data_IF_785840816464
#
_entry.id   IF_785840816464
#
_cell.length_a   1.000
_cell.length_b   1.000
_cell.length_c   1.000
_cell.angle_alpha   90.00
_cell.angle_beta   90.00
_cell.angle_gamma   90.00
#
_symmetry.space_group_name_H-M   'P 1'
#
loop_
_entity.id
_entity.type
_entity.pdbx_description
1 polymer ?
#
# COMPACT_ATOMS: atom_id res chain seq x y z
N UNK A 1 46.89 -5.47 2.26
CA UNK A 1 46.24 -6.82 2.29
C UNK A 1 45.36 -6.47 3.53
N UNK A 2 46.11 -6.28 4.95
CA UNK A 2 45.55 -6.03 5.94
C UNK A 2 44.22 -4.98 6.07
N UNK A 3 44.59 -3.54 5.25
CA UNK A 3 43.78 -2.36 5.44
C UNK A 3 42.46 -2.84 4.91
N UNK A 4 42.21 -3.17 3.82
CA UNK A 4 41.64 -4.20 2.65
C UNK A 4 40.54 -4.90 3.27
N UNK A 5 41.16 -5.71 4.36
CA UNK A 5 40.24 -6.68 5.26
C UNK A 5 39.46 -6.13 6.21
N UNK A 6 40.33 -4.79 6.94
CA UNK A 6 39.79 -4.46 7.81
C UNK A 6 38.37 -3.62 7.52
N UNK A 7 38.76 -2.60 6.13
CA UNK A 7 37.66 -2.40 5.29
C UNK A 7 36.48 -2.94 5.07
N UNK A 8 36.69 -4.18 4.82
CA UNK A 8 35.42 -5.11 4.20
C UNK A 8 34.96 -5.40 5.30
N UNK A 9 35.59 -5.67 6.40
CA UNK A 9 34.97 -5.59 7.83
C UNK A 9 34.12 -4.89 8.61
N UNK A 10 34.46 -3.70 8.30
CA UNK A 10 33.48 -2.39 8.96
C UNK A 10 32.22 -2.11 7.67
N UNK A 11 32.57 -2.41 6.42
CA UNK A 11 31.63 -2.36 5.45
C UNK A 11 30.37 -3.34 6.00
N UNK A 12 30.69 -4.54 6.54
CA UNK A 12 30.03 -6.05 6.67
C UNK A 12 29.48 -5.41 8.16
N UNK A 13 30.30 -5.06 9.04
CA UNK A 13 29.65 -4.88 10.48
C UNK A 13 28.52 -3.69 10.07
N UNK A 14 28.45 -2.45 9.27
CA UNK A 14 27.74 -1.25 9.28
C UNK A 14 26.88 -2.03 8.18
N UNK A 15 26.49 -2.64 7.74
CA UNK A 15 25.87 -2.67 6.23
C UNK A 15 25.48 -4.41 5.98
N UNK A 16 25.62 -5.31 6.78
CA UNK A 16 25.39 -6.57 6.89
C UNK A 16 24.03 -6.78 6.78
N UNK A 17 22.67 -6.10 7.58
CA UNK A 17 21.50 -6.25 7.12
C UNK A 17 20.92 -5.83 5.85
N UNK A 18 21.64 -4.67 5.76
CA UNK A 18 20.96 -3.75 4.10
C UNK A 18 21.65 -4.88 2.37
N UNK A 19 23.02 -5.26 3.08
CA UNK A 19 23.32 -5.92 2.09
C UNK A 19 22.91 -7.66 1.58
N UNK A 20 22.58 -7.96 2.57
CA UNK A 20 21.63 -9.38 2.58
C UNK A 20 20.64 -9.37 2.77
N UNK A 21 19.77 -8.06 2.60
CA UNK A 21 18.14 -7.50 1.67
C UNK A 21 18.79 -7.60 0.31
N UNK A 22 19.67 -6.73 -0.23
CA UNK A 22 20.10 -6.28 -1.20
C UNK A 22 20.34 -7.63 -2.50
N UNK A 23 20.81 -8.51 -1.67
CA UNK A 23 21.07 -9.81 -2.59
C UNK A 23 19.70 -10.94 -2.38
N UNK A 24 18.87 -10.45 -1.71
CA UNK A 24 17.06 -10.89 -2.17
C UNK A 24 16.39 -10.23 -2.94
N UNK A 25 16.20 -9.27 -3.94
CA UNK A 25 16.21 -8.75 -4.45
C UNK A 25 16.44 -9.45 -5.77
N UNK A 26 15.33 -9.82 -6.36
CA UNK A 26 15.11 -10.40 -7.76
C UNK A 26 14.06 -10.04 -8.65
N UNK A 27 13.56 -10.34 -9.76
CA UNK A 27 12.51 -9.98 -10.87
C UNK A 27 11.65 -11.41 -10.28
N UNK A 28 10.60 -11.24 -10.57
CA UNK A 28 9.86 -12.69 -10.36
C UNK A 28 8.77 -13.82 -11.68
N UNK A 29 9.74 -14.68 -11.90
CA UNK A 29 9.70 -15.71 -12.83
C UNK A 29 9.95 -14.60 -14.29
N UNK A 30 8.98 -15.01 -15.16
CA UNK A 30 9.49 -13.84 -16.55
C UNK A 30 9.01 -12.58 -16.64
N UNK A 31 8.10 -11.79 -15.51
CA UNK A 31 7.53 -10.69 -15.14
C UNK A 31 9.17 -9.96 -14.87
N UNK A 32 9.14 -8.76 -16.14
CA UNK A 32 10.61 -7.58 -15.96
C UNK A 32 9.75 -6.28 -15.00
N UNK A 33 8.85 -6.35 -14.78
CA UNK A 33 8.07 -4.94 -13.37
C UNK A 33 7.70 -6.06 -11.87
N UNK A 34 7.91 -6.91 -12.02
CA UNK A 34 7.59 -7.85 -10.79
C UNK A 34 8.72 -8.12 -10.26
N UNK A 35 9.02 -7.33 -8.97
CA UNK A 35 10.36 -7.96 -8.10
C UNK A 35 9.79 -8.43 -6.50
N UNK A 36 10.71 -8.85 -6.20
CA UNK A 36 10.68 -9.84 -4.63
C UNK A 36 11.77 -9.26 -3.87
N UNK A 37 11.87 -9.09 -2.70
CA UNK A 37 13.14 -8.95 -1.63
C UNK A 37 12.20 -9.14 -0.45
N UNK A 38 13.24 -9.92 0.36
CA UNK A 38 13.31 -10.29 1.78
C UNK A 38 13.81 -9.25 2.48
N UNK A 39 12.81 -8.59 3.28
CA UNK A 39 14.01 -7.79 4.02
C UNK A 39 14.33 -8.22 5.62
N UNK A 40 16.00 -8.23 5.08
CA UNK A 40 17.03 -8.24 6.51
C UNK A 40 17.23 -7.54 7.56
N UNK A 41 17.14 -6.17 7.10
CA UNK A 41 17.82 -4.85 7.52
C UNK A 41 17.26 -4.44 8.70
N UNK A 42 17.76 -3.61 9.66
CA UNK A 42 16.44 -3.02 10.78
C UNK A 42 16.10 -1.84 9.90
N UNK A 43 15.13 -1.52 10.66
CA UNK A 43 14.36 -0.36 10.55
C UNK A 43 13.48 0.16 11.67
N UNK A 44 13.85 1.46 11.93
CA UNK A 44 12.94 2.19 13.02
C UNK A 44 11.88 3.01 12.70
N UNK A 45 10.63 2.07 13.50
CA UNK A 45 9.66 2.78 13.32
C UNK A 45 9.44 4.01 14.34
N UNK A 46 9.69 3.50 15.83
CA UNK A 46 10.09 4.41 16.73
C UNK A 46 10.37 6.06 16.77
N UNK A 47 11.75 5.84 15.75
CA UNK A 47 12.40 7.06 15.28
C UNK A 47 11.92 7.86 14.63
N UNK A 48 11.13 7.37 13.60
CA UNK A 48 10.12 8.15 12.76
C UNK A 48 8.96 8.87 13.37
N UNK A 49 8.86 8.09 13.97
CA UNK A 49 7.36 8.72 15.21
C UNK A 49 7.83 9.67 16.26
N UNK A 50 9.24 9.68 16.54
CA UNK A 50 9.36 10.86 17.64
C UNK A 50 9.89 11.76 16.86
N UNK A 51 10.25 11.42 15.57
CA UNK A 51 10.33 12.72 14.75
C UNK A 51 9.42 13.86 14.00
N UNK A 52 8.17 12.92 14.43
CA UNK A 52 6.74 13.50 13.49
C UNK A 52 7.10 13.87 11.89
N UNK A 53 7.90 12.37 11.28
CA UNK A 53 7.40 12.59 10.00
C UNK A 53 6.45 12.19 9.30
N UNK A 54 5.98 12.84 8.39
CA UNK A 54 4.16 12.97 7.96
C UNK A 54 4.72 13.10 6.62
N UNK A 55 5.82 14.35 5.92
CA UNK A 55 5.76 14.58 4.73
C UNK A 55 6.80 13.26 3.90
N UNK A 56 6.68 12.69 2.49
CA UNK A 56 7.37 12.18 2.12
C UNK A 56 8.69 12.39 1.82
N UNK A 57 9.06 13.67 1.52
CA UNK A 57 10.40 14.19 1.52
C UNK A 57 11.17 14.00 2.55
N UNK A 58 10.75 14.45 3.55
CA UNK A 58 11.54 14.01 4.90
C UNK A 58 11.54 12.42 5.20
N UNK A 59 10.53 11.69 4.82
CA UNK A 59 10.84 10.24 4.86
C UNK A 59 11.83 9.98 4.06
N UNK A 60 11.72 10.21 2.96
CA UNK A 60 12.81 9.89 2.01
C UNK A 60 14.10 10.01 2.46
N UNK A 61 14.53 11.14 2.94
CA UNK A 61 16.10 12.29 3.45
C UNK A 61 16.16 10.98 4.82
N UNK A 62 15.15 10.67 5.99
CA UNK A 62 15.79 9.93 6.72
C UNK A 62 16.12 8.44 6.67
N UNK A 63 14.93 8.12 5.39
CA UNK A 63 15.51 6.77 5.01
C UNK A 63 17.17 6.53 3.77
N UNK A 64 17.43 7.77 3.40
CA UNK A 64 18.27 8.00 2.45
C UNK A 64 19.36 7.83 3.78
N UNK A 65 19.61 8.88 4.16
CA UNK A 65 20.51 9.04 5.41
C UNK A 65 20.70 7.74 6.52
N UNK A 66 19.92 6.90 6.76
CA UNK A 66 19.44 6.04 7.32
C UNK A 66 20.42 4.77 6.44
N UNK A 67 20.42 4.56 5.40
CA UNK A 67 21.40 3.43 4.73
C UNK A 67 22.18 4.30 4.41
N UNK A 68 22.60 5.45 4.15
CA UNK A 68 24.24 6.15 4.01
C UNK A 68 24.88 5.91 5.30
N UNK A 69 24.23 5.76 5.75
CA UNK A 69 25.16 5.78 7.51
C UNK A 69 26.32 6.58 7.42
N UNK A 70 25.89 8.18 6.86
CA UNK A 70 26.95 9.50 6.97
C UNK A 70 27.59 9.25 5.33
N UNK A 71 27.27 7.98 4.10
CA UNK A 71 28.01 8.23 2.79
C UNK A 71 26.88 9.43 1.92
N UNK A 72 27.17 10.10 1.38
CA UNK A 72 26.44 10.65 0.39
C UNK A 72 25.84 10.27 -0.72
N UNK A 73 24.30 9.65 -0.17
CA UNK A 73 23.49 8.31 -1.36
C UNK A 73 22.59 10.13 -1.57
N UNK A 74 22.18 10.28 -3.32
CA UNK A 74 21.23 10.94 -3.89
C UNK A 74 19.82 10.28 -4.02
N UNK A 75 18.80 10.31 -3.29
CA UNK A 75 17.66 9.74 -4.29
C UNK A 75 16.75 11.05 -4.81
N UNK A 76 15.85 10.88 -5.38
CA UNK A 76 14.48 12.04 -5.99
C UNK A 76 13.61 10.84 -5.70
N UNK A 77 12.59 12.16 -4.89
CA UNK A 77 11.24 11.83 -4.68
C UNK A 77 10.37 11.61 -6.39
N UNK A 78 9.83 10.52 -6.57
CA UNK A 78 8.96 11.10 -7.68
C UNK A 78 7.77 12.08 -6.91
N UNK A 79 7.51 13.21 -8.07
CA UNK A 79 7.11 14.16 -7.59
C UNK A 79 5.23 13.50 -8.02
N UNK A 80 4.46 13.20 -7.11
CA UNK A 80 3.12 12.58 -7.13
C UNK A 80 2.14 13.88 -8.02
N UNK A 81 2.36 15.32 -8.16
CA UNK A 81 2.27 16.64 -8.76
C UNK A 81 2.58 16.26 -10.13
N UNK A 82 1.96 16.78 -11.33
CA UNK A 82 2.39 16.65 -12.70
C UNK A 82 2.96 18.57 -12.23
N UNK A 83 3.40 18.62 -13.79
CA UNK A 83 4.53 20.07 -14.04
C UNK A 83 3.34 21.03 -13.39
N UNK A 84 2.30 20.90 -13.56
CA UNK A 84 1.26 21.81 -13.87
C UNK A 84 0.44 22.10 -12.60
N UNK A 85 0.69 20.98 -11.30
CA UNK A 85 0.37 20.85 -10.15
C UNK A 85 -1.11 20.32 -9.84
N UNK A 86 -1.32 19.70 -10.93
CA UNK A 86 -2.68 18.78 -11.34
C UNK A 86 -2.15 17.47 -10.39
N UNK A 87 -2.90 17.20 -9.30
CA UNK A 87 -3.22 15.96 -8.50
C UNK A 87 -3.95 14.98 -9.25
N UNK A 88 -3.16 13.87 -9.66
CA UNK A 88 -3.72 12.30 -10.36
C UNK A 88 -4.62 11.67 -9.16
N UNK A 89 -5.65 11.68 -9.34
CA UNK A 89 -6.76 10.98 -8.59
C UNK A 89 -6.67 9.27 -8.87
N UNK A 90 -5.83 8.82 -7.90
CA UNK A 90 -5.62 7.27 -8.21
C UNK A 90 -6.83 6.73 -7.68
N UNK A 91 -7.30 5.46 -8.76
CA UNK A 91 -7.95 4.85 -8.67
C UNK A 91 -7.61 3.48 -8.28
N UNK A 92 -8.72 2.57 -7.19
CA UNK A 92 -8.22 1.76 -6.61
C UNK A 92 -9.88 0.87 -6.19
N UNK A 93 -9.52 -0.19 -6.04
CA UNK A 93 -10.59 -1.03 -5.18
C UNK A 93 -10.18 -2.33 -4.19
N UNK A 94 -10.40 -2.26 -3.04
CA UNK A 94 -10.33 -3.13 -1.79
C UNK A 94 -11.54 -3.93 -1.40
N UNK A 95 -11.51 -4.90 -1.09
CA UNK A 95 -12.60 -5.97 -0.46
C UNK A 95 -12.03 -6.78 0.38
N UNK A 96 -13.11 -6.86 1.39
CA UNK A 96 -12.64 -8.19 2.28
C UNK A 96 -13.95 -9.21 1.71
N UNK A 97 -13.59 -10.66 1.88
CA UNK A 97 -15.08 -11.78 1.67
C UNK A 97 -14.69 -12.72 2.27
N UNK A 98 -15.88 -13.72 2.66
CA UNK A 98 -15.24 -14.99 3.34
C UNK A 98 -14.90 -16.01 1.75
N UNK A 99 -13.79 -16.86 2.51
CA UNK A 99 -13.19 -17.62 1.49
C UNK A 99 -14.14 -18.85 1.87
N UNK A 100 -14.73 -19.52 0.75
CA UNK A 100 -15.57 -20.49 0.77
C UNK A 100 -14.38 -21.83 1.26
N UNK A 101 -13.21 -21.70 1.78
CA UNK A 101 -11.95 -23.03 2.14
C UNK A 101 -12.12 -22.62 3.33
N UNK A 102 -13.00 -21.55 3.85
CA UNK A 102 -12.77 -21.14 5.33
C UNK A 102 -11.80 -19.94 5.66
N UNK A 103 -12.23 -19.04 6.29
CA UNK A 103 -11.35 -17.59 6.97
C UNK A 103 -12.09 -16.50 5.50
N UNK A 104 -11.08 -15.68 5.68
CA UNK A 104 -11.30 -14.08 4.53
C UNK A 104 -10.28 -14.30 3.59
N UNK A 105 -10.98 -13.58 2.81
CA UNK A 105 -10.12 -12.93 1.92
C UNK A 105 -10.06 -11.62 1.36
N UNK A 106 -8.91 -11.02 1.22
CA UNK A 106 -8.51 -9.57 1.07
C UNK A 106 -8.18 -9.29 -0.39
N UNK A 107 -8.83 -8.66 -1.29
CA UNK A 107 -8.79 -8.42 -2.19
C UNK A 107 -8.10 -7.20 -2.57
N UNK A 108 -7.36 -7.13 -3.93
CA UNK A 108 -7.26 -5.47 -4.06
C UNK A 108 -6.74 -5.17 -5.58
N UNK A 109 -7.26 -3.91 -6.05
CA UNK A 109 -6.91 -3.54 -7.16
C UNK A 109 -6.13 -2.22 -6.78
N UNK A 110 -5.07 -1.97 -7.41
CA UNK A 110 -3.97 -1.12 -7.57
C UNK A 110 -3.69 -0.36 -8.57
N UNK A 111 -4.63 1.00 -8.96
CA UNK A 111 -4.84 1.36 -10.41
C UNK A 111 -4.03 2.64 -10.34
N UNK A 112 -2.84 2.77 -10.85
CA UNK A 112 -1.91 3.80 -11.11
C UNK A 112 -1.24 4.01 -12.68
N UNK A 113 -0.23 4.62 -12.50
CA UNK A 113 0.16 4.27 -13.71
C UNK A 113 1.10 3.14 -14.00
N UNK A 114 1.22 2.95 -15.44
CA UNK A 114 2.13 1.75 -15.41
C UNK A 114 3.95 1.47 -14.76
N UNK A 115 4.29 1.26 -13.90
CA UNK A 115 5.52 0.61 -12.97
C UNK A 115 5.85 -0.53 -12.02
N UNK A 116 7.02 -0.31 -12.43
CA UNK A 116 7.38 -1.74 -11.52
C UNK A 116 7.10 -1.77 -10.05
N UNK A 117 6.48 -3.12 -9.72
CA UNK A 117 6.22 -3.63 -8.34
C UNK A 117 6.77 -4.35 -7.80
N UNK A 118 7.05 -3.87 -6.58
CA UNK A 118 8.35 -4.56 -5.32
C UNK A 118 7.36 -5.58 -4.23
N UNK A 119 7.34 -6.56 -4.20
CA UNK A 119 6.75 -7.64 -3.01
C UNK A 119 7.96 -7.67 -2.34
N UNK A 120 7.66 -7.19 -0.75
CA UNK A 120 8.45 -7.38 -0.13
C UNK A 120 7.69 -7.78 1.21
N UNK A 121 9.15 -8.88 1.72
CA UNK A 121 8.47 -9.93 3.07
C UNK A 121 9.68 -9.34 4.28
N UNK A 122 8.79 -9.04 5.30
CA UNK A 122 9.63 -8.60 6.31
C UNK A 122 9.34 -9.17 7.81
N UNK A 123 10.18 -9.93 8.62
CA UNK A 123 10.32 -10.62 9.41
C UNK A 123 11.55 -9.61 10.55
N UNK A 124 10.52 -8.67 11.22
CA UNK A 124 11.27 -7.84 12.19
C UNK A 124 11.90 -8.69 13.48
N UNK A 125 12.79 -8.10 14.04
CA UNK A 125 13.16 -8.69 15.29
C UNK A 125 11.61 -8.09 16.25
N UNK A 126 11.32 -7.25 16.49
CA UNK A 126 10.33 -6.97 17.16
C UNK A 126 8.99 -6.87 16.47
N UNK A 127 7.96 -7.11 16.25
CA UNK A 127 6.50 -7.07 15.24
C UNK A 127 6.46 -8.48 14.51
N UNK A 128 5.54 -8.47 14.13
CA UNK A 128 4.83 -9.07 13.29
C UNK A 128 5.35 -9.82 11.90
N UNK A 129 5.88 -10.94 11.71
CA UNK A 129 6.25 -10.71 10.17
C UNK A 129 4.92 -10.23 8.74
N UNK A 130 5.35 -9.49 8.11
CA UNK A 130 4.42 -9.40 7.11
C UNK A 130 5.00 -9.62 5.35
N UNK A 131 3.76 -9.47 4.26
CA UNK A 131 4.20 -9.61 3.50
C UNK A 131 3.37 -8.66 2.65
N UNK A 132 3.57 -7.45 1.84
CA UNK A 132 3.40 -6.28 1.44
C UNK A 132 4.00 -5.89 0.00
N UNK A 133 2.77 -5.41 -0.88
CA UNK A 133 3.26 -4.65 -2.19
C UNK A 133 3.46 -3.13 -2.17
N UNK A 134 4.71 -2.45 -3.07
CA UNK A 134 4.89 -1.49 -3.23
C UNK A 134 5.09 -0.70 -4.38
N UNK A 135 4.31 0.53 -4.75
CA UNK A 135 4.29 1.01 -6.38
C UNK A 135 6.37 1.00 -5.87
N UNK A 136 7.42 0.78 -7.03
CA UNK A 136 8.57 1.24 -6.71
C UNK A 136 8.79 2.92 -7.56
N UNK A 137 7.78 3.37 -8.32
CA UNK A 137 8.02 4.67 -8.61
C UNK A 137 8.00 5.39 -7.34
N UNK A 138 7.58 5.58 -5.95
CA UNK A 138 7.86 6.31 -5.24
C UNK A 138 9.32 5.94 -4.54
N UNK A 139 10.03 5.39 -5.01
CA UNK A 139 11.23 5.46 -4.94
C UNK A 139 11.83 5.60 -5.90
N UNK A 140 11.29 6.62 -6.92
CA UNK A 140 12.42 6.78 -8.43
C UNK A 140 12.87 5.84 -9.20
N UNK A 141 11.96 4.91 -9.08
CA UNK A 141 11.93 3.23 -10.35
C UNK A 141 11.07 3.91 -11.37
N UNK A 142 11.72 3.18 -12.38
CA UNK A 142 10.30 3.49 -14.04
C UNK A 142 10.10 1.90 -14.83
N UNK A 143 9.93 1.81 -15.29
CA UNK A 143 10.15 0.79 -17.17
C UNK A 143 11.35 0.58 -17.22
N UNK A 144 12.01 2.17 -17.60
CA UNK A 144 13.18 2.45 -18.00
C UNK A 144 14.62 2.27 -17.13
N UNK A 145 13.96 2.28 -15.75
CA UNK A 145 14.80 2.84 -14.56
C UNK A 145 14.81 1.36 -13.34
N UNK A 146 14.92 0.03 -14.06
CA UNK A 146 14.66 -1.30 -12.93
C UNK A 146 15.88 -1.42 -11.91
N UNK A 147 15.83 -2.31 -11.10
CA UNK A 147 16.72 -2.74 -10.36
C UNK A 147 17.54 -3.66 -10.39
N UNK A 148 18.70 -3.70 -11.58
CA UNK A 148 19.36 -4.75 -12.41
C UNK A 148 20.18 -4.60 -11.66
N UNK A 149 21.06 -3.33 -11.19
CA UNK A 149 22.60 -3.58 -10.29
C UNK A 149 22.16 -3.70 -8.76
N UNK A 150 23.82 -3.90 -8.16
CA UNK A 150 23.64 -3.80 -6.87
C UNK A 150 23.15 -1.86 -6.33
N UNK A 151 23.99 -1.24 -7.41
CA UNK A 151 24.02 0.10 -6.90
C UNK A 151 22.31 0.43 -7.22
N UNK A 152 21.55 0.17 -8.37
CA UNK A 152 20.48 0.54 -8.48
C UNK A 152 19.41 -0.18 -7.26
N UNK A 153 19.56 -1.59 -6.76
CA UNK A 153 19.07 -1.68 -5.93
C UNK A 153 18.51 -1.29 -4.46
N UNK A 154 19.54 0.09 -4.38
CA UNK A 154 19.44 0.43 -2.87
C UNK A 154 18.32 0.94 -2.73
N UNK A 155 17.53 1.69 -3.17
CA UNK A 155 16.21 2.10 -2.84
C UNK A 155 14.76 1.80 -2.85
N UNK A 156 15.45 0.17 -3.45
CA UNK A 156 14.43 -0.74 -2.60
C UNK A 156 14.36 -0.93 -1.30
N UNK A 157 15.67 -0.45 -0.58
CA UNK A 157 15.42 -0.59 0.90
C UNK A 157 14.49 0.50 1.32
N UNK A 158 13.79 1.26 0.65
CA UNK A 158 12.86 2.53 1.35
C UNK A 158 11.65 1.67 1.41
N UNK A 159 11.18 0.53 0.14
CA UNK A 159 9.62 0.17 0.39
C UNK A 159 9.26 -0.26 1.60
N UNK A 160 10.19 -0.82 2.46
CA UNK A 160 9.60 -0.95 3.73
C UNK A 160 8.66 0.04 4.88
N UNK A 161 8.82 1.37 4.58
CA UNK A 161 8.64 2.15 4.70
C UNK A 161 7.28 2.67 3.84
N UNK A 162 6.86 2.17 3.05
CA UNK A 162 5.80 2.42 1.68
C UNK A 162 5.29 1.58 1.34
N UNK A 163 4.85 0.61 2.31
CA UNK A 163 4.06 -0.50 1.37
C UNK A 163 2.88 0.55 1.15
N UNK A 164 1.60 0.01 0.00
CA UNK A 164 0.28 0.65 -0.38
C UNK A 164 -1.04 -0.21 -0.16
N UNK A 165 -0.42 -1.65 -0.19
CA UNK A 165 -1.10 -3.16 0.26
C UNK A 165 -0.21 -4.25 1.40
N UNK A 166 -0.69 -4.51 2.10
CA UNK A 166 -0.13 -5.90 3.06
C UNK A 166 -0.81 -6.76 3.43
N UNK A 167 -0.50 -7.75 4.37
CA UNK A 167 -0.84 -8.84 4.94
C UNK A 167 0.40 -9.20 6.14
N UNK A 168 -0.10 -9.20 7.87
CA UNK A 168 1.07 -9.91 8.60
C UNK A 168 0.50 -10.95 8.77
N UNK A 169 1.65 -11.74 9.58
CA UNK A 169 1.52 -13.18 10.03
C UNK A 169 0.14 -13.48 10.86
N UNK A 170 -0.31 -12.56 11.79
CA UNK A 170 -1.85 -12.78 11.76
C UNK A 170 -3.29 -12.57 11.15
N UNK A 171 -2.91 -12.42 9.74
CA UNK A 171 -3.35 -12.09 9.03
C UNK A 171 -4.56 -10.67 9.30
N UNK A 172 -4.00 -9.70 9.53
CA UNK A 172 -4.30 -8.24 9.28
C UNK A 172 -4.10 -8.21 7.68
N UNK A 173 -4.91 -7.27 7.04
CA UNK A 173 -4.68 -6.85 6.26
C UNK A 173 -4.54 -5.03 6.24
N UNK A 174 -4.11 -4.93 5.57
CA UNK A 174 -4.37 -3.04 5.15
C UNK A 174 -4.43 -2.76 3.85
N UNK A 175 -4.81 -1.95 3.25
CA UNK A 175 -4.55 -0.98 2.11
C UNK A 175 -4.87 0.25 1.93
N UNK A 176 -4.58 1.83 1.39
CA UNK A 176 -4.79 2.61 1.17
C UNK A 176 -5.51 3.35 -0.17
N UNK A 177 -6.28 3.55 -0.15
CA UNK A 177 -6.92 4.23 -1.72
C UNK A 177 -6.90 5.96 -1.89
N UNK A 178 -6.61 6.58 -2.50
CA UNK A 178 -7.08 7.91 -2.77
C UNK A 178 -8.71 8.69 -2.56
N UNK A 179 -8.34 9.38 -2.25
CA UNK A 179 -9.79 9.50 -2.46
C UNK A 179 -10.01 11.48 -2.93
N UNK A 180 -10.73 11.77 -3.89
CA UNK A 180 -11.02 13.37 -4.28
C UNK A 180 -10.89 14.43 -3.11
N UNK A 181 -10.68 14.60 -1.96
CA UNK A 181 -10.59 15.35 -0.71
C UNK A 181 -9.11 15.70 -0.51
N UNK A 182 -9.47 16.87 0.38
CA UNK A 182 -7.90 17.78 0.92
C UNK A 182 -7.35 16.04 2.09
N UNK A 183 -6.10 16.22 1.38
CA UNK A 183 -5.15 15.76 3.24
C UNK A 183 -5.78 16.04 4.20
N UNK A 184 -5.42 14.81 4.59
CA UNK A 184 -5.67 14.71 6.47
C UNK A 184 -4.43 15.44 7.35
N UNK A 185 -5.24 16.49 7.85
CA UNK A 185 -4.06 17.02 8.91
C UNK A 185 -4.17 17.19 9.99
N UNK A 186 -4.20 16.30 10.76
CA UNK A 186 -4.70 16.34 12.33
C UNK A 186 -3.62 17.00 13.39
N UNK A 187 -3.77 17.77 13.94
CA UNK A 187 -3.21 18.60 14.70
C UNK A 187 -3.19 18.65 16.03
N UNK A 188 -3.03 17.82 16.80
CA UNK A 188 -3.00 17.43 18.67
C UNK A 188 -1.85 17.26 19.25
N UNK A 189 -1.68 17.38 20.43
CA UNK A 189 -0.60 16.87 21.11
C UNK A 189 0.07 15.64 21.03
N UNK A 190 -0.21 14.67 19.74
CA UNK A 190 0.12 13.22 19.42
C UNK A 190 1.42 13.79 18.41
N UNK A 191 2.04 12.38 18.25
CA UNK A 191 3.51 12.52 17.43
C UNK A 191 2.26 12.54 15.85
N UNK A 192 3.23 13.08 14.67
CA UNK A 192 2.83 12.84 13.60
C UNK A 192 2.97 11.65 12.89
N UNK A 193 2.31 11.11 12.06
CA UNK A 193 2.77 10.26 10.93
C UNK A 193 2.13 9.90 9.58
N UNK A 194 2.59 9.62 8.68
CA UNK A 194 2.50 9.72 7.93
C UNK A 194 1.49 9.07 7.11
N UNK A 195 1.67 9.21 5.47
CA UNK A 195 0.52 8.44 4.25
C UNK A 195 0.44 7.10 5.05
N UNK A 196 2.08 6.31 4.50
CA UNK A 196 2.45 5.10 4.67
C UNK A 196 2.83 4.31 5.82
N UNK A 197 3.34 5.38 6.39
CA UNK A 197 3.81 4.90 7.67
C UNK A 197 3.05 3.94 8.54
N UNK A 198 1.80 4.89 8.33
CA UNK A 198 0.65 3.85 9.93
C UNK A 198 0.23 3.00 9.23
N UNK A 199 0.48 2.79 7.97
CA UNK A 199 0.43 1.17 7.17
C UNK A 199 1.38 -0.18 8.12
N UNK A 200 2.50 0.60 8.05
CA UNK A 200 3.98 0.21 8.44
C UNK A 200 3.60 -0.38 9.19
N UNK A 201 3.21 0.28 10.69
CA UNK A 201 2.73 0.93 12.15
C UNK A 201 1.50 -0.64 12.16
N UNK A 202 0.85 -0.64 11.53
CA UNK A 202 -0.31 -1.43 11.77
C UNK A 202 0.39 -2.94 11.17
N UNK A 203 0.81 -3.00 10.34
CA UNK A 203 1.48 -4.32 9.55
C UNK A 203 2.41 -5.25 10.90
N UNK A 204 3.18 -4.12 11.27
CA UNK A 204 4.31 -4.83 12.32
C UNK A 204 3.62 -5.01 13.87
N UNK A 205 2.59 -4.31 14.13
CA UNK A 205 1.64 -4.07 15.71
C UNK A 205 0.74 -4.58 16.44
N UNK A 206 -0.17 -4.87 15.18
CA UNK A 206 -1.31 -4.89 15.12
C UNK A 206 -2.14 -6.33 15.07
N UNK A 207 -2.63 -6.70 15.26
CA UNK A 207 -3.49 -8.46 15.19
C UNK A 207 -4.69 -8.22 14.93
N UNK A 208 -5.47 -7.14 14.53
CA UNK A 208 -7.20 -7.26 15.10
C UNK A 208 -6.80 -5.62 14.89
N UNK A 209 -8.35 -5.18 13.87
CA UNK A 209 -8.80 -4.07 13.58
C UNK A 209 -9.31 -3.42 14.88
N UNK A 210 -8.97 -4.05 16.67
CA UNK A 210 -9.42 -3.16 17.28
C UNK A 210 -8.19 -2.76 17.74
N UNK A 211 -6.68 -3.54 17.25
CA UNK A 211 -5.38 -2.88 18.05
C UNK A 211 -5.36 -2.04 16.63
N UNK A 212 -5.48 -2.19 15.65
CA UNK A 212 -4.89 -1.09 14.89
C UNK A 212 -6.20 0.56 15.10
N UNK A 213 -7.55 0.32 15.47
CA UNK A 213 -7.53 1.59 15.78
C UNK A 213 -7.35 1.77 17.04
N UNK A 214 -7.03 1.58 17.72
CA UNK A 214 -6.10 1.70 18.83
C UNK A 214 -4.96 2.41 18.63
N UNK A 215 -4.23 2.26 18.23
CA UNK A 215 -2.69 2.76 17.71
C UNK A 215 -3.24 3.83 16.74
N UNK A 216 -3.89 3.99 16.05
CA UNK A 216 -4.37 4.75 15.53
C UNK A 216 -4.87 6.48 16.04
N UNK A 217 -5.27 6.07 17.26
CA UNK A 217 -6.25 6.90 18.43
C UNK A 217 -4.51 7.26 19.21
N UNK A 218 -3.76 6.86 19.11
CA UNK A 218 -2.58 7.24 20.05
C UNK A 218 -1.49 8.13 19.05
N UNK A 219 -2.06 8.92 17.82
CA UNK A 219 -0.88 9.28 16.44
C UNK A 219 -2.30 10.04 15.88
N UNK A 220 -1.48 11.23 15.30
CA UNK A 220 -2.52 12.61 14.69
C UNK A 220 -1.84 11.93 13.05
N UNK A 221 -2.77 11.25 11.95
CA UNK A 221 -2.24 10.90 10.88
C UNK A 221 -2.14 12.32 9.51
N UNK A 222 -1.36 12.51 9.47
CA UNK A 222 -0.79 13.38 8.18
C UNK A 222 -0.77 12.76 6.97
N UNK A 223 -1.65 13.60 5.92
CA UNK A 223 -1.37 12.63 4.59
C UNK A 223 -0.58 14.18 4.10
N UNK A 224 0.36 13.47 3.34
CA UNK A 224 1.77 14.86 2.92
C UNK A 224 0.54 16.08 1.41
N UNK A 225 0.83 17.18 2.69
CA UNK A 225 0.04 17.86 1.74
C UNK A 225 0.50 18.09 -0.22
N UNK A 226 1.80 18.35 -0.22
CA UNK A 226 2.21 18.26 -1.26
C UNK A 226 1.48 17.48 -2.50
N UNK A 227 1.19 15.81 -2.33
CA UNK A 227 0.76 15.17 -3.51
C UNK A 227 -1.17 15.79 -3.54
N UNK A 228 -1.92 16.70 -2.53
CA UNK A 228 -2.60 17.60 -2.72
C UNK A 228 -4.29 16.50 -3.16
N UNK A 229 -4.22 14.87 -2.30
CA UNK A 229 -5.28 14.39 -2.75
C UNK A 229 -5.18 13.88 -0.50
N UNK A 230 -6.37 13.47 -0.61
CA UNK A 230 -6.49 12.97 0.77
C UNK A 230 -6.53 11.23 0.58
N UNK A 231 -6.09 10.14 1.54
CA UNK A 231 -6.35 9.22 1.45
C UNK A 231 -7.54 8.13 2.75
N UNK A 232 -8.19 7.25 2.28
CA UNK A 232 -8.76 6.34 3.31
C UNK A 232 -8.25 5.06 3.04
N UNK A 233 -8.06 4.36 4.48
CA UNK A 233 -7.42 3.19 4.38
C UNK A 233 -8.78 1.79 4.93
N UNK A 234 -8.86 0.66 4.45
CA UNK A 234 -8.99 -0.46 4.74
C UNK A 234 -8.24 -1.32 5.76
N UNK A 235 -8.85 -1.60 6.54
CA UNK A 235 -7.97 -2.59 8.06
C UNK A 235 -9.10 -3.75 8.02
N UNK A 236 -8.55 -4.61 8.29
CA UNK A 236 -9.54 -6.35 8.04
C UNK A 236 -8.73 -7.26 8.75
N UNK A 237 -9.31 -8.03 9.52
CA UNK A 237 -8.29 -8.77 10.31
C UNK A 237 -8.64 -10.23 10.51
N UNK A 238 -8.08 -11.51 10.60
CA UNK A 238 -8.26 -12.68 10.20
C UNK A 238 -9.52 -13.29 11.00
N UNK A 239 -10.58 -12.78 11.78
CA UNK A 239 -11.37 -12.56 12.79
C UNK A 239 -12.66 -12.62 11.85
N UNK A 240 -12.71 -11.24 10.48
CA UNK A 240 -13.70 -11.34 9.63
C UNK A 240 -14.08 -9.69 10.15
N UNK A 241 -13.43 -8.92 10.96
CA UNK A 241 -13.76 -8.05 11.27
C UNK A 241 -12.89 -6.84 10.28
N UNK A 242 -13.71 -5.78 9.77
CA UNK A 242 -13.33 -4.88 8.42
C UNK A 242 -13.68 -3.67 8.77
N UNK A 243 -13.07 -2.24 8.70
CA UNK A 243 -13.57 -1.42 8.61
C UNK A 243 -12.78 -0.40 7.59
N UNK A 244 -13.46 0.60 7.24
CA UNK A 244 -12.53 1.47 6.44
C UNK A 244 -12.29 2.93 7.24
N UNK A 245 -11.23 3.34 7.16
CA UNK A 245 -10.81 4.54 8.30
C UNK A 245 -10.81 6.17 7.29
N UNK A 246 -11.83 6.79 7.64
CA UNK A 246 -11.52 7.80 6.79
C UNK A 246 -11.44 9.41 7.90
N UNK A 247 -11.37 10.63 7.52
CA UNK A 247 -11.07 11.95 8.39
C UNK A 247 -12.28 12.77 8.11
N UNK A 248 -12.29 13.36 8.97
CA UNK A 248 -13.70 14.30 8.64
C UNK A 248 -13.08 15.49 9.28
N UNK A 249 -13.25 16.27 8.15
CA UNK A 249 -12.62 17.75 7.54
C UNK A 249 -12.84 19.10 7.94
N UNK A 250 -14.11 18.81 8.69
CA UNK A 250 -14.63 19.30 8.96
C UNK A 250 -14.69 19.64 10.65
N UNK A 251 -14.37 18.60 11.16
CA UNK A 251 -14.26 18.73 12.62
C UNK A 251 -12.65 18.14 12.69
N UNK A 252 -11.64 18.64 12.42
CA UNK A 252 -10.39 18.96 13.11
C UNK A 252 -9.48 17.66 12.74
N UNK A 253 -10.01 17.13 10.92
CA UNK A 253 -9.68 16.01 11.05
C UNK A 253 -9.38 14.56 11.77
N UNK A 254 -10.94 14.66 12.43
CA UNK A 254 -11.23 13.26 13.30
C UNK A 254 -11.33 12.36 12.58
N UNK A 255 -10.98 11.12 13.31
CA UNK A 255 -11.02 9.72 11.98
C UNK A 255 -12.49 9.47 12.03
N UNK A 256 -12.64 9.09 11.30
CA UNK A 256 -14.24 8.30 11.25
C UNK A 256 -14.00 6.70 11.12
N UNK A 257 -14.91 5.89 11.21
CA UNK A 257 -14.79 4.35 10.80
C UNK A 257 -16.22 4.00 10.35
N UNK A 258 -16.14 3.59 9.12
CA UNK A 258 -17.39 2.63 8.49
C UNK A 258 -17.12 1.10 8.85
N UNK A 259 -17.59 0.46 9.68
CA UNK A 259 -17.87 -1.01 9.95
C UNK A 259 -18.15 -1.66 8.82
N UNK A 260 -17.97 -2.67 8.35
CA UNK A 260 -19.09 -4.09 7.59
C UNK A 260 -20.44 -4.16 8.27
N UNK A 261 -21.21 -4.03 7.14
CA UNK A 261 -22.97 -4.19 7.75
C UNK A 261 -23.29 -5.37 8.17
N UNK A 262 -23.43 -5.86 9.59
CA UNK A 262 -23.75 -7.35 9.76
C UNK A 262 -24.49 -7.94 9.22
N UNK A 263 -25.42 -7.63 7.89
CA UNK A 263 -25.52 -8.81 7.09
C UNK A 263 -24.63 -9.38 5.97
N UNK A 264 -23.68 -8.15 5.52
CA UNK A 264 -23.12 -8.44 4.48
C UNK A 264 -21.78 -9.46 5.12
N UNK A 265 -21.50 -10.45 3.95
CA UNK A 265 -20.66 -11.60 4.41
C UNK A 265 -19.55 -10.64 3.76
N UNK A 266 -19.34 -9.77 3.54
CA UNK A 266 -17.85 -8.86 3.03
C UNK A 266 -17.88 -7.04 3.42
N UNK A 267 -17.28 -6.55 2.90
CA UNK A 267 -16.80 -4.99 2.52
C UNK A 267 -16.24 -4.77 1.46
N UNK A 268 -16.66 -3.59 1.01
CA UNK A 268 -16.09 -3.16 -0.38
C UNK A 268 -15.93 -1.41 -0.11
N UNK A 269 -14.96 -1.34 -1.02
CA UNK A 269 -14.36 0.02 -0.73
C UNK A 269 -13.36 0.60 -2.08
N UNK A 270 -13.62 1.73 -2.61
CA UNK A 270 -13.01 2.64 -3.80
C UNK A 270 -12.73 3.26 -2.93
N UNK A 271 -13.22 4.53 -3.97
CA UNK A 271 -11.90 5.95 -4.44
C UNK A 271 -12.90 6.96 -3.85
N UNK A 272 -14.10 6.48 -3.31
CA UNK A 272 -15.06 7.83 -2.56
C UNK A 272 -15.34 7.43 -1.11
N UNK A 273 -16.29 8.52 -0.10
CA UNK A 273 -16.17 8.31 1.27
C UNK A 273 -17.27 7.55 1.21
N UNK A 274 -17.68 6.44 2.37
CA UNK A 274 -18.51 6.16 2.80
C UNK A 274 -18.92 6.14 4.29
N UNK A 275 -18.55 7.16 4.65
CA UNK A 275 -18.76 7.91 5.79
C UNK A 275 -20.42 8.22 5.98
N UNK A 276 -21.45 8.32 6.21
CA UNK A 276 -22.64 9.30 6.11
C UNK A 276 -22.79 10.47 6.14
N UNK A 277 -21.41 10.84 6.33
CA UNK A 277 -21.55 12.24 6.65
C UNK A 277 -21.47 12.89 5.16
N UNK A 278 -20.36 12.50 4.52
CA UNK A 278 -19.59 12.72 2.92
C UNK A 278 -20.63 11.62 1.83
N UNK A 279 -20.89 10.41 2.51
CA UNK A 279 -21.54 9.65 1.54
C UNK A 279 -22.65 10.36 0.51
N UNK A 280 -22.45 10.47 -1.09
CA UNK A 280 -23.36 10.84 -1.59
C UNK A 280 -24.47 9.42 -2.86
N UNK A 281 -25.12 8.87 -2.18
CA UNK A 281 -26.14 7.99 -2.89
C UNK A 281 -25.97 7.85 -4.57
N UNK A 282 -25.84 9.59 -5.52
CA UNK A 282 -25.89 9.93 -6.78
C UNK A 282 -24.56 9.46 -7.19
N UNK A 283 -24.19 8.71 -8.01
CA UNK A 283 -22.81 8.76 -8.81
C UNK A 283 -23.07 9.73 -9.85
N UNK A 284 -22.13 10.81 -9.59
CA UNK A 284 -21.83 11.87 -10.70
C UNK A 284 -22.16 11.22 -12.44
N UNK A 285 -22.68 11.48 -13.27
CA UNK A 285 -22.80 10.73 -14.93
C UNK A 285 -22.12 11.15 -15.06
N UNK A 286 -21.41 12.52 -15.24
CA UNK A 286 -20.26 12.77 -16.32
C UNK A 286 -19.38 11.67 -16.43
N UNK A 287 -19.03 11.43 -17.69
CA UNK A 287 -17.94 10.28 -17.89
C UNK A 287 -16.65 11.01 -18.18
N UNK A 288 -15.95 10.44 -17.17
CA UNK A 288 -14.63 11.20 -17.29
C UNK A 288 -14.79 11.87 -15.62
N UNK A 289 -15.57 12.11 -15.21
CA UNK A 289 -15.51 12.44 -13.42
C UNK A 289 -14.46 11.13 -12.58
N UNK A 290 -13.72 11.43 -12.08
CA UNK A 290 -13.16 10.56 -10.98
C UNK A 290 -13.82 9.60 -10.36
N UNK A 291 -14.95 10.25 -9.30
CA UNK A 291 -15.89 9.94 -8.68
C UNK A 291 -16.83 8.76 -9.52
N UNK A 292 -17.36 9.16 -10.73
CA UNK A 292 -17.96 8.29 -11.50
C UNK A 292 -17.67 7.25 -11.96
N UNK A 293 -16.02 7.21 -11.92
CA UNK A 293 -15.28 5.64 -12.23
C UNK A 293 -15.42 4.80 -10.52
N UNK A 294 -14.99 5.34 -9.62
CA UNK A 294 -14.87 5.15 -8.38
C UNK A 294 -16.83 4.21 -8.04
N UNK A 295 -17.73 4.67 -8.50
CA UNK A 295 -19.10 4.36 -7.97
C UNK A 295 -19.19 3.33 -9.20
N UNK A 296 -18.87 3.34 -10.02
CA UNK A 296 -18.74 2.27 -11.66
C UNK A 296 -18.30 1.10 -11.04
N UNK A 297 -17.24 1.02 -10.52
CA UNK A 297 -16.11 -0.35 -9.91
C UNK A 297 -17.18 -0.27 -8.32
N UNK A 298 -17.31 0.30 -7.38
CA UNK A 298 -17.96 0.28 -6.64
C UNK A 298 -19.61 -1.03 -6.91
N UNK A 299 -20.03 -0.52 -8.04
CA UNK A 299 -21.33 -1.16 -8.29
C UNK A 299 -21.04 -2.23 -9.04
N UNK A 300 -19.86 -2.83 -9.41
CA UNK A 300 -19.93 -3.53 -10.39
C UNK A 300 -19.40 -4.72 -9.67
N UNK A 301 -18.41 -4.06 -8.57
CA UNK A 301 -17.99 -5.34 -7.46
C UNK A 301 -18.94 -5.62 -6.56
N UNK A 302 -19.51 -4.67 -6.01
CA UNK A 302 -20.87 -5.12 -4.96
C UNK A 302 -21.75 -6.39 -6.03
N UNK A 303 -22.30 -5.87 -7.01
CA UNK A 303 -23.41 -7.27 -7.65
C UNK A 303 -22.74 -8.55 -7.95
N UNK A 304 -21.09 -8.61 -7.96
CA UNK A 304 -20.64 -9.81 -7.93
C UNK A 304 -20.26 -10.65 -6.65
N UNK A 305 -20.09 -9.55 -5.30
CA UNK A 305 -19.89 -9.86 -4.71
C UNK A 305 -21.11 -10.63 -3.63
N UNK A 306 -22.24 -9.70 -4.33
CA UNK A 306 -23.79 -9.86 -3.99
C UNK A 306 -24.40 -11.32 -4.47
N UNK A 307 -23.88 -11.41 -5.52
CA UNK A 307 -24.22 -12.69 -6.50
C UNK A 307 -23.89 -14.14 -5.65
N UNK A 308 -22.70 -13.55 -5.11
CA UNK A 308 -21.92 -14.69 -4.49
C UNK A 308 -21.99 -14.66 -3.04
N UNK A 309 -22.90 -14.14 -2.56
CA UNK A 309 -22.92 -14.30 -1.25
C UNK A 309 -21.76 -13.43 -0.05
N UNK A 310 -21.20 -12.89 -0.98
CA UNK A 310 -19.71 -12.23 -0.55
C UNK A 310 -18.63 -13.57 0.27
N UNK A 311 -19.20 -14.87 -0.52
CA UNK A 311 -18.22 -15.90 -0.18
C UNK A 311 -17.66 -16.74 -1.67
N UNK A 312 -16.42 -16.36 -1.58
CA UNK A 312 -15.68 -16.51 -2.76
C UNK A 312 -14.09 -17.54 -2.37
N UNK A 313 -14.12 -18.10 -4.05
CA UNK A 313 -12.50 -18.79 -3.72
C UNK A 313 -11.44 -17.89 -4.07
N UNK A 314 -10.21 -17.75 -4.00
CA UNK A 314 -9.20 -17.22 -4.55
C UNK A 314 -9.56 -16.77 -5.69
N UNK A 315 -9.78 -17.63 -6.79
CA UNK A 315 -9.86 -17.53 -8.27
C UNK A 315 -10.96 -16.40 -8.54
N UNK A 316 -12.53 -16.93 -8.20
CA UNK A 316 -13.12 -15.86 -8.13
C UNK A 316 -13.34 -13.84 -7.11
N UNK A 317 -11.85 -14.33 -6.35
CA UNK A 317 -11.87 -13.22 -5.87
C UNK A 317 -10.83 -12.26 -6.75
N UNK A 318 -9.71 -12.99 -7.78
CA UNK A 318 -9.20 -12.32 -8.75
C UNK A 318 -10.44 -12.11 -10.00
N UNK A 319 -11.57 -12.97 -10.06
CA UNK A 319 -12.61 -12.57 -10.96
C UNK A 319 -13.39 -11.18 -10.65
N UNK A 320 -13.70 -11.40 -9.24
CA UNK A 320 -14.16 -9.77 -8.97
C UNK A 320 -13.33 -9.00 -9.32
N UNK A 321 -12.02 -8.71 -8.94
CA UNK A 321 -11.09 -7.86 -9.53
C UNK A 321 -10.86 -7.51 -10.86
N UNK A 322 -11.01 -8.66 -11.81
CA UNK A 322 -10.91 -8.78 -13.14
C UNK A 322 -11.99 -7.80 -13.95
N UNK A 323 -13.13 -8.13 -13.24
CA UNK A 323 -14.44 -7.21 -13.39
C UNK A 323 -13.86 -5.38 -13.74
N UNK A 324 -13.37 -4.78 -12.40
CA UNK A 324 -13.07 -3.58 -12.28
C UNK A 324 -11.67 -3.13 -12.55
N UNK A 325 -10.86 -3.82 -13.12
CA UNK A 325 -9.91 -3.34 -13.80
C UNK A 325 -9.29 -2.53 -14.91
N UNK A 326 -8.31 -1.98 -15.30
CA UNK A 326 -8.03 -1.21 -16.45
C UNK A 326 -6.37 -1.61 -16.93
N UNK A 327 -6.84 -2.28 -17.79
CA UNK A 327 -6.04 -2.42 -19.07
C UNK A 327 -5.05 -1.37 -19.44
N UNK A 328 -5.96 -0.51 -19.81
CA UNK A 328 -5.67 0.99 -20.33
C UNK A 328 -6.90 2.16 -20.43
N UNK A 329 -6.21 3.02 -19.42
CA UNK A 329 -7.71 4.33 -19.39
C UNK A 329 -6.24 5.61 -19.67
N UNK A 330 -6.67 6.27 -20.76
CA UNK A 330 -6.80 7.45 -21.16
C UNK A 330 -7.19 8.65 -20.41
N UNK A 331 -6.36 9.34 -19.52
CA UNK A 331 -6.15 10.01 -18.71
C UNK A 331 -6.19 11.93 -19.50
N UNK A 332 -6.75 12.91 -18.90
CA UNK A 332 -7.12 13.98 -19.77
C UNK A 332 -5.94 14.44 -20.01
N UNK A 333 -4.71 14.68 -18.91
CA UNK A 333 -3.72 15.14 -19.15
C UNK A 333 -2.72 14.42 -20.19
N UNK A 334 -3.04 13.27 -20.63
CA UNK A 334 -2.47 12.45 -21.83
C UNK A 334 -1.66 11.59 -21.01
N UNK A 335 -1.67 11.26 -19.74
CA UNK A 335 -1.03 9.72 -19.14
C UNK A 335 -1.65 9.06 -19.15
N UNK A 336 -1.81 7.53 -19.17
CA UNK A 336 -2.27 6.00 -19.16
C UNK A 336 -2.29 5.59 -17.64
N UNK A 337 -3.63 5.43 -17.31
CA UNK A 337 -3.60 4.84 -15.80
C UNK A 337 -3.83 3.56 -16.13
N UNK A 338 -3.42 2.21 -15.23
CA UNK A 338 -3.88 1.01 -15.65
C UNK A 338 -3.91 0.18 -14.30
N UNK A 339 -4.40 -1.15 -13.92
CA UNK A 339 -4.44 -1.55 -12.90
C UNK A 339 -3.35 -2.20 -12.75
N UNK A 340 -2.14 -1.72 -11.75
CA UNK A 340 -0.65 -2.22 -11.94
C UNK A 340 -0.56 -3.31 -11.27
N UNK A 341 -1.60 -3.42 -10.44
CA UNK A 341 -1.70 -5.59 -10.03
C UNK A 341 -3.01 -5.34 -9.39
N UNK A 342 -3.54 -7.02 -9.22
CA UNK A 342 -4.37 -7.04 -8.65
C UNK A 342 -4.41 -8.38 -7.73
N UNK A 343 -4.13 -7.80 -6.29
CA UNK A 343 -3.81 -8.95 -4.94
C UNK A 343 -4.99 -9.67 -4.66
N UNK A 344 -5.04 -10.60 -4.32
CA UNK A 344 -5.95 -11.95 -3.18
C UNK A 344 -4.47 -12.20 -2.47
N UNK A 345 -5.07 -11.82 -0.95
CA UNK A 345 -4.51 -12.01 0.19
C UNK A 345 -5.34 -13.08 1.18
N UNK A 346 -5.20 -14.54 1.33
CA UNK A 346 -5.80 -15.09 2.21
C UNK A 346 -5.33 -15.57 3.65
N UNK A 347 -6.09 -14.63 4.27
CA UNK A 347 -5.78 -14.45 5.71
C UNK A 347 -5.72 -14.95 6.92
N UNK A 348 -5.88 -16.83 6.28
CA UNK A 348 -5.83 -18.10 6.86
C UNK A 348 -4.43 -18.76 7.09
N UNK A 349 -4.60 -18.64 5.16
CA UNK A 349 -3.53 -19.57 4.75
C UNK A 349 -2.35 -18.31 4.90
N UNK A 350 -2.41 -17.22 4.54
CA UNK A 350 -0.81 -16.18 4.79
C UNK A 350 -0.11 -16.13 3.21
N UNK A 351 -1.10 -16.28 2.66
CA UNK A 351 -0.40 -16.42 1.02
C UNK A 351 -1.02 -14.90 0.25
N UNK A 352 -0.38 -14.74 -0.80
CA UNK A 352 -0.68 -13.65 -1.69
C UNK A 352 -0.50 -14.10 -3.24
N UNK A 353 -1.70 -13.88 -3.90
CA UNK A 353 -1.55 -13.73 -5.03
C UNK A 353 -1.92 -12.82 -5.70
N UNK A 354 -0.89 -12.63 -6.87
CA UNK A 354 -1.00 -11.35 -7.67
C UNK A 354 -0.87 -11.24 -9.26
N UNK A 355 -1.31 -10.86 -9.70
CA UNK A 355 -1.79 -10.49 -11.02
C UNK A 355 -0.97 -8.96 -11.64
N UNK A 356 -0.12 -8.82 -12.60
CA UNK A 356 0.54 -7.77 -12.55
C UNK A 356 0.22 -7.19 -14.12
N UNK A 357 0.20 -6.45 -14.28
CA UNK A 357 -0.65 -5.60 -15.48
C UNK A 357 -0.04 -5.90 -16.66
N UNK A 358 0.85 -5.78 -16.82
CA UNK A 358 1.60 -6.50 -18.20
C UNK A 358 1.93 -7.72 -18.30
N UNK A 359 1.18 -8.83 -17.92
CA UNK A 359 0.59 -10.10 -17.80
C UNK A 359 -0.30 -10.41 -16.81
N UNK A 360 -1.46 -9.67 -17.09
CA UNK A 360 -2.83 -9.75 -15.89
C UNK A 360 -3.50 -11.34 -16.62
N UNK A 361 -3.07 -11.91 -17.62
CA UNK A 361 -4.07 -13.29 -17.53
C UNK A 361 -3.00 -14.26 -16.95
N UNK A 362 -1.48 -14.01 -15.84
CA UNK A 362 -0.61 -14.60 -15.03
C UNK A 362 -1.05 -14.39 -13.94
N UNK A 363 -0.55 -15.41 -13.17
CA UNK A 363 -0.76 -14.97 -11.72
C UNK A 363 0.67 -15.71 -10.53
N UNK A 364 1.41 -14.89 -9.63
CA UNK A 364 2.30 -15.36 -9.09
C UNK A 364 2.01 -15.52 -7.97
N UNK A 365 2.91 -16.58 -6.99
CA UNK A 365 2.07 -16.79 -5.33
C UNK A 365 3.55 -16.76 -4.97
N UNK A 366 3.03 -16.28 -3.32
CA UNK A 366 3.68 -15.91 -2.59
C UNK A 366 3.37 -16.84 -1.24
N UNK A 367 4.73 -16.83 0.13
CA UNK A 367 3.91 -17.34 1.14
C UNK A 367 4.66 -16.50 2.40
N UNK A 368 3.72 -16.32 3.31
CA UNK A 368 4.04 -15.75 4.52
C UNK A 368 5.58 -16.13 5.12
#
# INVERSE_FOLDING_TARGET
>A
MCIIVILLAVVWILWSGEIRTILTIRQVGDNPYLYYMEYKASYDLDEVIAKDIDENAELLDYIVARIGKGLPIKAKSSQVADENGEVQTLNCTSFQARNCKGGFLYGRNYDYFANPTLITVSRPAKGYASIAASDMSHFGYSLDELPTSFKKKLLCLAAIYAPVDGMNEKGLCTSIMAIPHQPSQQNTPKHDVGTSVIMRLWLDRCATVGEALQLLDSLDVRHDASVGSGYHYMVADAAGNCVVVEFDKDDGWKTLTVSKQPEKNYMLVTNHLLSPKYYTTEPDPAVGNPNSRSWWRYATASEYLDAHDGVLSVDQALECLGLVHWDHLDLPNGKVEVTQYGNVYDQKRLTLRIRPWNQYDKYYDFEL
#
